data_IF_539832408381
#
_entry.id   IF_539832408381
#
_cell.length_a   1.000
_cell.length_b   1.000
_cell.length_c   1.000
_cell.angle_alpha   90.00
_cell.angle_beta   90.00
_cell.angle_gamma   90.00
#
_symmetry.space_group_name_H-M   'P 1'
#
loop_
_entity.id
_entity.type
_entity.pdbx_description
1 polymer ?
#
# COMPACT_ATOMS: atom_id res chain seq x y z
N UNK A 1 -12.56 8.33 -3.56
CA UNK A 1 -11.98 6.59 -4.11
C UNK A 1 -12.14 6.05 -5.15
N UNK A 2 -11.39 5.65 -5.52
CA UNK A 2 -11.50 4.97 -6.84
C UNK A 2 -11.11 3.49 -6.87
N UNK A 3 -12.69 3.05 -6.73
CA UNK A 3 -12.48 1.76 -6.07
C UNK A 3 -11.61 0.58 -7.40
N UNK A 4 -12.25 0.64 -8.78
CA UNK A 4 -11.81 0.07 -9.06
C UNK A 4 -9.80 -0.47 -9.50
N UNK A 5 -9.35 0.59 -9.31
CA UNK A 5 -8.17 0.88 -9.43
C UNK A 5 -7.57 -0.16 -7.71
N UNK A 6 -7.98 0.57 -6.51
CA UNK A 6 -7.84 0.20 -5.60
C UNK A 6 -8.13 -1.92 -5.78
N UNK A 7 -9.08 -2.34 -6.03
CA UNK A 7 -9.65 -3.92 -6.56
C UNK A 7 -8.21 -4.40 -7.43
N UNK A 8 -7.74 -4.00 -8.18
CA UNK A 8 -6.64 -4.38 -9.05
C UNK A 8 -5.29 -4.55 -8.37
N UNK A 9 -5.38 -3.27 -7.54
CA UNK A 9 -3.98 -3.52 -6.49
C UNK A 9 -4.33 -4.92 -5.59
N UNK A 10 -5.15 -4.82 -4.88
CA UNK A 10 -6.00 -6.00 -3.86
C UNK A 10 -5.66 -7.19 -4.83
N UNK A 11 -6.14 -7.94 -5.70
CA UNK A 11 -6.22 -8.56 -6.92
C UNK A 11 -4.97 -9.21 -6.84
N UNK A 12 -3.64 -8.14 -7.02
CA UNK A 12 -2.16 -8.60 -7.42
C UNK A 12 -1.54 -9.15 -5.92
N UNK A 13 -2.10 -8.40 -4.63
CA UNK A 13 -1.50 -8.18 -3.52
C UNK A 13 -1.90 -9.94 -2.77
N UNK A 14 -2.76 -10.14 -3.82
CA UNK A 14 -3.54 -11.56 -2.94
C UNK A 14 -3.09 -12.77 -3.46
N UNK A 15 -2.14 -12.54 -4.87
CA UNK A 15 -1.37 -12.99 -5.29
C UNK A 15 -0.26 -14.09 -4.41
N UNK A 16 0.40 -13.10 -3.29
CA UNK A 16 1.65 -13.14 -2.20
C UNK A 16 2.76 -13.52 -3.22
N UNK A 17 2.96 -12.96 -4.47
CA UNK A 17 3.98 -13.41 -4.98
C UNK A 17 4.27 -11.99 -5.47
N UNK A 18 5.00 -11.01 -5.24
CA UNK A 18 5.73 -9.48 -5.54
C UNK A 18 6.63 -9.05 -6.52
N UNK A 19 6.53 -8.31 -7.83
CA UNK A 19 7.39 -8.22 -8.31
C UNK A 19 8.80 -7.79 -7.77
N UNK A 20 8.98 -7.18 -6.48
CA UNK A 20 10.26 -6.73 -5.55
C UNK A 20 9.98 -7.29 -4.14
N UNK A 21 10.54 -7.28 -3.50
CA UNK A 21 10.35 -7.36 -2.34
C UNK A 21 9.45 -6.30 -1.29
N UNK A 22 8.00 -6.98 -0.76
CA UNK A 22 7.07 -6.11 0.07
C UNK A 22 7.66 -6.06 1.41
N UNK A 23 7.37 -4.39 2.03
CA UNK A 23 7.93 -4.34 3.03
C UNK A 23 7.11 -2.58 2.98
N UNK A 24 6.25 -3.18 4.19
CA UNK A 24 5.21 -1.57 4.63
C UNK A 24 6.81 -0.57 5.67
N UNK A 25 7.64 -0.64 5.46
CA UNK A 25 8.05 0.02 6.93
C UNK A 25 9.49 0.81 5.83
N UNK A 26 9.94 0.01 4.69
CA UNK A 26 11.12 0.77 4.28
C UNK A 26 10.82 1.04 2.51
N UNK A 27 11.37 2.30 2.25
CA UNK A 27 12.01 2.11 0.26
C UNK A 27 12.33 0.91 0.05
N UNK A 28 12.11 0.84 -1.21
CA UNK A 28 12.55 -0.31 -1.97
C UNK A 28 13.72 -0.70 -2.08
N UNK A 29 14.49 -1.95 -1.80
CA UNK A 29 15.73 -2.37 -2.05
C UNK A 29 16.76 -3.04 -2.87
N UNK A 30 17.02 -2.73 -3.34
CA UNK A 30 17.71 -4.06 -4.62
C UNK A 30 18.09 -4.97 -3.94
N UNK A 31 18.27 -6.09 -4.63
CA UNK A 31 19.13 -7.29 -4.02
C UNK A 31 20.10 -7.09 -2.41
N UNK A 32 20.96 -6.17 -2.73
CA UNK A 32 21.84 -6.26 -1.72
C UNK A 32 21.75 -4.53 -0.78
N UNK A 33 20.43 -4.67 -0.82
CA UNK A 33 20.17 -4.17 0.43
C UNK A 33 20.14 -2.70 0.37
N UNK A 34 20.64 -1.78 -0.56
CA UNK A 34 20.33 -0.54 -1.17
C UNK A 34 19.58 -0.26 -1.41
N UNK A 35 18.91 1.56 -0.65
CA UNK A 35 17.94 2.70 -1.20
C UNK A 35 17.61 2.49 -2.54
N UNK A 36 17.20 2.01 -3.23
CA UNK A 36 17.07 2.70 -4.90
C UNK A 36 16.55 3.98 -4.46
N UNK A 37 17.32 4.79 -5.37
CA UNK A 37 17.79 6.32 -5.41
C UNK A 37 16.34 6.04 -6.81
N UNK A 38 15.09 7.54 -6.72
CA UNK A 38 14.13 7.64 -7.33
C UNK A 38 14.06 7.27 -8.54
N UNK A 39 15.57 7.27 -9.22
CA UNK A 39 15.93 7.37 -11.03
C UNK A 39 16.12 5.96 -11.56
N UNK A 40 16.12 4.78 -10.75
CA UNK A 40 16.14 3.64 -11.35
C UNK A 40 15.22 2.28 -11.36
N UNK A 41 14.14 2.34 -10.76
CA UNK A 41 12.92 1.94 -10.16
C UNK A 41 11.83 2.96 -9.41
N UNK A 42 10.74 3.13 -10.61
CA UNK A 42 9.83 4.16 -9.56
C UNK A 42 8.81 3.76 -9.03
N UNK A 43 9.92 3.62 -8.00
CA UNK A 43 9.30 3.20 -6.22
C UNK A 43 9.84 4.52 -5.64
N UNK A 44 9.29 5.69 -5.68
CA UNK A 44 9.76 6.83 -4.71
C UNK A 44 8.58 6.72 -3.65
N UNK A 45 7.60 5.93 -3.24
CA UNK A 45 7.27 5.59 -2.20
C UNK A 45 7.81 3.93 -1.45
N UNK A 46 7.96 4.39 -0.05
CA UNK A 46 8.35 3.15 1.21
C UNK A 46 6.94 1.67 -0.04
N UNK A 47 7.75 0.82 0.78
CA UNK A 47 7.32 -0.91 -0.43
C UNK A 47 6.18 -1.48 0.46
N UNK A 48 5.30 -0.25 0.46
CA UNK A 48 3.82 0.18 1.19
C UNK A 48 3.19 -0.01 -0.56
N UNK A 49 2.16 -0.94 0.15
CA UNK A 49 1.03 -1.49 -1.02
C UNK A 49 0.36 -0.93 -2.32
N UNK A 50 0.74 0.78 -2.22
CA UNK A 50 0.83 2.03 -2.85
C UNK A 50 1.74 2.06 -4.02
N UNK A 51 2.70 1.43 -3.72
CA UNK A 51 3.74 1.51 -4.75
C UNK A 51 3.69 0.48 -5.42
N UNK A 52 3.39 -0.48 -4.92
CA UNK A 52 3.33 -1.87 -6.03
C UNK A 52 2.18 -1.45 -7.10
N UNK A 53 1.53 -0.54 -7.58
CA UNK A 53 0.48 -0.23 -7.96
C UNK A 53 0.60 -0.48 -9.88
N UNK A 54 1.83 -0.19 -10.12
CA UNK A 54 2.44 -0.44 -11.80
C UNK A 54 2.88 -1.69 -12.07
N UNK A 55 2.79 -2.47 -10.74
CA UNK A 55 2.83 -3.88 -10.75
C UNK A 55 1.71 -4.53 -11.16
N UNK A 56 0.34 -4.31 -10.37
CA UNK A 56 -1.14 -4.28 -10.46
C UNK A 56 -1.79 -4.12 -12.12
N UNK A 57 -0.95 -3.36 -12.86
CA UNK A 57 -1.24 -2.80 -14.09
C UNK A 57 -2.25 -1.51 -14.31
N UNK A 58 -1.91 -0.59 -12.58
CA UNK A 58 -2.19 0.86 -13.01
C UNK A 58 -0.98 1.45 -13.80
N UNK A 59 -1.48 2.83 -14.41
CA UNK A 59 -0.84 3.65 -14.77
C UNK A 59 0.43 4.12 -14.00
N UNK A 60 1.91 3.94 -14.31
CA UNK A 60 2.80 4.32 -13.73
C UNK A 60 2.99 5.96 -12.92
N UNK A 61 3.84 6.20 -12.32
CA UNK A 61 4.13 7.40 -11.67
C UNK A 61 4.36 8.26 -12.57
N UNK A 62 4.22 9.41 -12.92
CA UNK A 62 4.66 10.53 -14.06
C UNK A 62 5.80 11.01 -13.91
N UNK A 63 6.40 11.75 -14.59
CA UNK A 63 7.84 12.46 -14.55
C UNK A 63 7.31 13.59 -13.59
N UNK A 64 8.13 14.05 -12.31
CA UNK A 64 7.48 14.83 -11.98
C UNK A 64 6.80 14.89 -10.70
N UNK A 65 6.01 13.77 -10.46
CA UNK A 65 4.61 13.19 -10.24
C UNK A 65 5.17 12.71 -8.70
N UNK A 66 5.06 12.91 -7.15
CA UNK A 66 5.20 12.66 -6.25
C UNK A 66 3.68 11.25 -6.22
N UNK A 67 4.47 10.70 -4.91
CA UNK A 67 3.51 9.38 -4.16
C UNK A 67 2.04 10.26 -3.68
N UNK A 68 2.16 11.03 -2.78
CA UNK A 68 0.84 11.54 -2.35
C UNK A 68 0.28 11.91 -3.21
N UNK A 69 0.98 12.65 -4.90
CA UNK A 69 -0.41 12.73 -6.06
C UNK A 69 -0.53 11.46 -6.94
N UNK A 70 -0.02 10.59 -6.73
CA UNK A 70 -0.27 9.27 -7.30
C UNK A 70 -1.44 8.28 -6.81
N UNK A 71 -1.37 8.38 -5.26
CA UNK A 71 -2.36 7.79 -4.83
C UNK A 71 -3.77 8.13 -4.46
N UNK A 72 -3.37 10.06 -4.51
CA UNK A 72 -4.47 10.69 -5.26
C UNK A 72 -4.80 10.80 -6.46
N UNK A 73 -4.78 10.54 -7.43
CA UNK A 73 -5.11 10.37 -8.23
C UNK A 73 -5.68 9.04 -9.31
N UNK A 74 -4.98 8.19 -8.71
CA UNK A 74 -5.66 6.62 -9.09
C UNK A 74 -6.67 6.00 -8.04
N UNK A 75 -5.92 5.89 -6.38
CA UNK A 75 -6.88 5.85 -5.89
C UNK A 75 -8.27 6.65 -4.97
N UNK A 76 -7.95 8.02 -5.19
CA UNK A 76 -8.89 8.60 -4.71
C UNK A 76 -9.04 8.87 -3.31
N UNK A 77 -7.64 8.69 -2.73
CA UNK A 77 -7.49 8.97 -1.23
C UNK A 77 -6.43 9.59 -1.14
N UNK A 78 -6.62 10.78 0.08
CA UNK A 78 -5.18 11.35 0.86
C UNK A 78 -4.16 10.44 1.24
N UNK A 79 -2.87 10.10 1.32
CA UNK A 79 -1.64 9.40 2.23
C UNK A 79 -2.05 9.97 3.68
N UNK A 80 -2.70 11.29 3.88
CA UNK A 80 -2.84 11.63 5.51
C UNK A 80 -4.55 11.71 5.57
N UNK A 81 -5.28 11.46 4.56
CA UNK A 81 -6.54 10.59 5.44
C UNK A 81 -6.53 9.89 6.38
N UNK A 82 -7.15 8.91 6.87
CA UNK A 82 -7.99 7.95 7.90
C UNK A 82 -7.64 6.73 7.07
N UNK A 83 -8.62 6.61 5.85
CA UNK A 83 -7.98 5.54 4.60
C UNK A 83 -7.21 5.72 4.25
N UNK A 84 -6.20 6.63 3.84
CA UNK A 84 -5.42 6.33 3.32
C UNK A 84 -3.59 5.88 4.55
N UNK A 85 -3.82 6.44 5.79
CA UNK A 85 -3.37 6.10 6.72
C UNK A 85 -3.46 4.63 6.90
N UNK A 86 -4.66 4.02 7.40
CA UNK A 86 -4.62 2.82 7.47
C UNK A 86 -4.57 1.67 6.08
N UNK A 87 -4.97 2.22 5.55
CA UNK A 87 -4.20 1.23 3.92
C UNK A 87 -2.76 1.25 3.61
N UNK A 88 -2.10 2.14 3.59
CA UNK A 88 -0.67 2.80 3.14
C UNK A 88 0.23 3.39 4.17
N UNK A 89 0.12 3.19 5.37
CA UNK A 89 1.19 3.99 6.44
C UNK A 89 2.00 2.50 6.83
N UNK A 90 3.13 2.81 6.92
CA UNK A 90 4.07 1.91 7.36
C UNK A 90 4.21 1.20 8.92
N UNK A 91 3.65 2.05 9.27
CA UNK A 91 2.89 1.06 10.87
C UNK A 91 2.56 -0.45 10.96
N UNK A 92 2.10 -0.58 9.87
CA UNK A 92 1.90 -2.22 9.18
C UNK A 92 2.79 -3.08 9.23
N UNK A 93 4.50 -2.38 9.54
CA UNK A 93 5.72 -3.35 9.49
C UNK A 93 5.42 -3.84 10.42
N UNK A 94 4.80 -3.68 11.64
CA UNK A 94 4.99 -4.09 13.00
C UNK A 94 3.55 -5.35 13.55
N UNK A 95 3.15 -5.36 12.44
CA UNK A 95 1.51 -5.74 12.89
C UNK A 95 0.82 -6.80 11.73
N UNK A 96 1.14 -6.14 10.37
CA UNK A 96 0.49 -7.05 9.26
C UNK A 96 1.25 -6.90 7.83
N UNK A 97 2.79 -6.93 7.66
CA UNK A 97 3.49 -6.83 7.17
C UNK A 97 3.73 -7.80 5.64
N UNK A 98 2.79 -7.73 5.36
CA UNK A 98 2.15 -8.97 4.21
C UNK A 98 1.70 -8.42 3.16
N UNK A 99 1.92 -8.72 1.36
CA UNK A 99 0.69 -8.44 0.50
C UNK A 99 -0.51 -8.99 0.95
N UNK A 100 -0.63 -10.03 1.07
CA UNK A 100 -2.19 -10.61 1.75
C UNK A 100 -2.71 -9.77 2.47
N UNK A 101 -1.91 -9.43 3.48
CA UNK A 101 -2.64 -8.35 4.33
C UNK A 101 -2.88 -7.33 4.21
N UNK A 102 -1.95 -6.44 3.23
CA UNK A 102 -2.76 -5.04 2.07
C UNK A 102 -3.61 -5.09 1.44
N UNK A 103 -3.98 -6.50 0.86
CA UNK A 103 -4.67 -6.76 -0.04
C UNK A 103 -6.09 -7.41 0.89
N UNK A 104 -6.23 -7.77 1.77
CA UNK A 104 -7.56 -7.56 2.87
C UNK A 104 -7.87 -6.56 3.24
N UNK A 105 -7.09 -5.87 3.77
CA UNK A 105 -7.36 -4.20 3.97
C UNK A 105 -7.70 -3.52 3.18
N UNK A 106 -7.31 -3.80 2.15
CA UNK A 106 -7.97 -2.99 0.64
C UNK A 106 -9.48 -3.47 0.38
N UNK A 107 -9.76 -4.95 0.41
CA UNK A 107 -11.14 -5.79 0.08
C UNK A 107 -11.77 -5.06 1.38
N UNK A 108 -11.34 -4.97 2.64
CA UNK A 108 -12.09 -4.54 3.78
C UNK A 108 -12.94 -3.35 3.81
N UNK A 109 -11.52 -1.84 3.47
CA UNK A 109 -12.28 -0.59 3.03
C UNK A 109 -13.07 -0.74 1.63
N UNK A 110 -12.97 -1.62 0.71
CA UNK A 110 -13.83 -1.38 -0.17
C UNK A 110 -15.35 -1.95 0.31
N UNK A 111 -15.47 -3.10 1.16
CA UNK A 111 -16.76 -3.75 1.16
C UNK A 111 -17.35 -2.77 2.29
N UNK A 112 -16.71 -2.66 3.46
CA UNK A 112 -17.13 -2.33 5.26
C UNK A 112 -16.92 -1.34 5.36
N UNK A 113 -15.68 0.04 4.33
CA UNK A 113 -15.29 1.24 4.87
C UNK A 113 -13.92 0.94 6.17
N UNK A 114 -13.77 1.85 6.48
CA UNK A 114 -13.06 2.13 7.49
C UNK A 114 -13.37 1.81 8.96
N UNK A 115 -12.67 0.51 9.31
CA UNK A 115 -13.35 0.08 10.70
C UNK A 115 -12.96 0.99 11.62
N UNK A 116 -14.01 1.34 13.00
CA UNK A 116 -14.05 2.31 14.14
C UNK A 116 -13.15 2.39 14.79
N UNK A 117 -12.03 1.15 15.22
CA UNK A 117 -10.66 1.03 15.55
C UNK A 117 -9.71 0.93 14.89
N UNK A 118 -8.99 1.19 13.61
CA UNK A 118 -8.61 1.16 12.78
C UNK A 118 -7.22 1.39 13.20
N UNK A 119 -7.29 2.85 14.12
CA UNK A 119 -5.66 2.83 14.58
C UNK A 119 -5.29 1.87 15.88
N UNK A 120 -6.15 1.02 16.37
CA UNK A 120 -5.77 0.11 17.17
C UNK A 120 -5.22 -0.60 16.75
N UNK A 121 -6.09 -1.01 15.38
CA UNK A 121 -5.88 -2.80 14.64
C UNK A 121 -4.24 -2.19 14.11
N UNK A 122 -3.46 -1.14 13.51
CA UNK A 122 -2.47 -0.70 12.93
C UNK A 122 -1.42 -1.02 13.99
N UNK A 123 -1.71 -0.67 15.52
CA UNK A 123 -0.99 -0.29 16.72
C UNK A 123 -0.78 -2.12 16.80
N UNK A 124 -1.39 -3.01 16.38
CA UNK A 124 -1.89 -4.33 17.16
C UNK A 124 -2.30 -4.15 18.52
N UNK A 125 -2.81 -3.05 18.84
CA UNK A 125 -3.32 -2.97 20.43
C UNK A 125 -4.96 -3.79 20.41
N UNK A 126 -5.44 -4.09 18.93
CA UNK A 126 -7.04 -5.01 18.57
C UNK A 126 -6.78 -5.46 17.72
N UNK A 127 -7.56 -6.72 17.78
CA UNK A 127 -7.39 -7.63 16.59
C UNK A 127 -7.56 -7.08 15.48
N UNK A 128 -7.33 -7.58 13.87
CA UNK A 128 -7.65 -6.89 12.66
C UNK A 128 -9.21 -7.31 12.40
N UNK A 129 -9.75 -6.33 11.38
CA UNK A 129 -11.79 -6.79 11.35
C UNK A 129 -11.08 -8.18 9.75
N UNK A 130 -10.21 -8.34 9.42
CA UNK A 130 -9.83 -9.32 8.30
C UNK A 130 -9.17 -10.43 8.84
N UNK A 131 -8.95 -10.72 10.24
CA UNK A 131 -8.48 -12.11 10.68
C UNK A 131 -9.67 -13.16 10.71
#
# INVERSE_FOLDING_TARGET
MHRENLKKLADYLATGTTACRFDMGSFCRDEYGDDLAPLVHECGTVACAAGHGPAAGIEPIKKDESWTTYVRRHFGLSLFSDEGMWLFSGSWERSDNTPEGAARRIYWLLDEGLPSNWHKQMMRTEPLCYE
#
